data_IF_642748500986
#
_entry.id   IF_642748500986
#
_cell.length_a   1.000
_cell.length_b   1.000
_cell.length_c   1.000
_cell.angle_alpha   90.00
_cell.angle_beta   90.00
_cell.angle_gamma   90.00
#
_symmetry.space_group_name_H-M   'P 1'
#
loop_
_entity.id
_entity.type
_entity.pdbx_description
1 polymer ?
#
# COMPACT_ATOMS: atom_id res chain seq x y z
N UNK A 1 56.95 29.58 -49.22
CA UNK A 1 56.99 28.67 -50.54
C UNK A 1 57.71 27.69 -50.08
N UNK A 2 57.38 26.48 -49.43
CA UNK A 2 58.49 25.12 -49.63
C UNK A 2 58.99 24.56 -48.12
N UNK A 3 58.69 24.20 -46.99
CA UNK A 3 59.14 22.35 -47.25
C UNK A 3 59.95 21.91 -47.43
N UNK A 4 60.29 21.22 -46.90
CA UNK A 4 60.53 20.00 -46.38
C UNK A 4 61.38 19.05 -44.87
N UNK A 5 59.92 18.51 -44.13
CA UNK A 5 60.02 16.78 -43.57
C UNK A 5 60.66 16.36 -42.72
N UNK A 6 59.77 15.98 -41.45
CA UNK A 6 60.26 14.63 -40.83
C UNK A 6 61.17 13.99 -40.22
N UNK A 7 61.27 13.63 -38.99
CA UNK A 7 61.80 12.59 -38.44
C UNK A 7 60.89 11.95 -38.25
N UNK A 8 60.59 10.66 -37.89
CA UNK A 8 59.59 9.60 -37.04
C UNK A 8 59.73 8.68 -36.62
N UNK A 9 59.52 8.22 -35.43
CA UNK A 9 58.99 6.64 -34.73
C UNK A 9 59.54 6.83 -33.73
N UNK A 10 59.22 5.26 -32.64
CA UNK A 10 57.86 5.16 -32.52
C UNK A 10 57.48 4.76 -31.10
N UNK A 11 56.16 4.60 -31.17
CA UNK A 11 55.31 3.98 -30.06
C UNK A 11 56.16 3.46 -28.82
N UNK A 12 55.18 3.55 -27.46
CA UNK A 12 54.22 2.42 -26.70
C UNK A 12 53.28 2.97 -25.98
N UNK A 13 52.28 3.48 -25.54
CA UNK A 13 51.09 2.73 -24.59
C UNK A 13 51.69 2.09 -23.66
N UNK A 14 50.77 3.20 -22.46
CA UNK A 14 49.89 2.40 -21.36
C UNK A 14 48.56 3.29 -20.95
N UNK A 15 47.80 3.05 -21.20
CA UNK A 15 46.67 3.73 -20.06
C UNK A 15 46.26 2.97 -19.07
N UNK A 16 46.38 3.59 -18.21
CA UNK A 16 45.79 3.04 -16.43
C UNK A 16 44.32 4.11 -16.38
N UNK A 17 43.73 3.27 -15.99
CA UNK A 17 42.15 3.51 -15.70
C UNK A 17 42.40 4.50 -14.94
N UNK A 18 41.28 5.46 -14.31
CA UNK A 18 40.79 6.29 -13.05
C UNK A 18 39.22 5.67 -13.27
N UNK A 19 39.52 4.88 -12.00
CA UNK A 19 37.92 4.26 -11.65
C UNK A 19 36.63 5.40 -11.45
N UNK A 20 35.43 4.59 -11.45
CA UNK A 20 34.41 5.96 -11.67
C UNK A 20 34.12 6.33 -10.00
N UNK A 21 33.41 7.64 -9.84
CA UNK A 21 32.46 7.49 -8.59
C UNK A 21 30.96 7.63 -9.92
N UNK A 22 30.19 6.71 -9.28
CA UNK A 22 28.75 6.32 -9.38
C UNK A 22 27.98 7.08 -8.58
N UNK A 23 27.73 8.11 -8.68
CA UNK A 23 27.08 9.16 -7.44
C UNK A 23 25.55 8.04 -7.60
N UNK A 24 25.43 7.05 -6.51
CA UNK A 24 23.71 6.67 -6.03
C UNK A 24 22.91 7.42 -5.85
N UNK A 25 22.07 8.93 -7.17
CA UNK A 25 21.02 9.19 -6.41
C UNK A 25 19.75 8.26 -6.38
N UNK A 26 19.93 7.99 -4.55
CA UNK A 26 18.72 7.25 -4.46
C UNK A 26 17.51 8.07 -4.87
N UNK A 27 16.95 8.12 -5.59
CA UNK A 27 15.31 8.30 -6.11
C UNK A 27 14.94 7.53 -4.88
N UNK A 28 14.26 7.85 -3.65
CA UNK A 28 13.23 7.33 -2.46
C UNK A 28 12.00 7.33 -3.64
N UNK A 29 11.87 5.75 -4.17
CA UNK A 29 10.43 6.23 -5.16
C UNK A 29 9.78 5.40 -3.68
N UNK A 30 8.87 6.33 -3.30
CA UNK A 30 7.72 6.42 -2.41
C UNK A 30 6.53 5.82 -2.76
N UNK A 31 6.75 4.26 -2.42
CA UNK A 31 5.97 3.19 -3.00
C UNK A 31 3.99 3.99 -2.83
N UNK A 32 3.80 5.19 -4.27
CA UNK A 32 2.55 5.67 -4.20
C UNK A 32 1.38 3.86 -3.28
N UNK A 33 0.65 4.08 -2.15
CA UNK A 33 -0.17 3.24 -1.95
C UNK A 33 -1.15 3.47 -3.27
N UNK A 34 -0.97 1.80 -3.84
CA UNK A 34 -1.88 1.51 -4.70
C UNK A 34 -2.91 1.05 -4.60
N UNK A 35 -4.61 1.39 -4.90
CA UNK A 35 -5.89 0.89 -4.49
C UNK A 35 -5.65 -0.56 -4.31
N UNK A 36 -6.55 -1.05 -3.04
CA UNK A 36 -6.43 -2.50 -2.84
C UNK A 36 -7.20 -3.16 -3.84
N UNK A 37 -6.06 -3.44 -4.62
CA UNK A 37 -6.43 -4.17 -5.96
C UNK A 37 -6.89 -5.66 -5.74
N UNK A 38 -6.42 -6.50 -4.81
CA UNK A 38 -6.46 -7.90 -4.69
C UNK A 38 -7.90 -7.37 -4.18
N UNK A 39 -8.74 -8.75 -3.96
CA UNK A 39 -10.19 -9.06 -4.11
C UNK A 39 -10.06 -9.98 -2.62
N UNK A 40 -11.16 -9.52 -1.96
CA UNK A 40 -11.04 -10.08 -0.41
C UNK A 40 -11.43 -12.23 -0.77
N UNK A 41 -11.46 -12.37 0.36
CA UNK A 41 -11.90 -13.97 0.03
C UNK A 41 -12.18 -14.15 1.04
N UNK A 42 -13.37 -15.79 0.84
CA UNK A 42 -14.14 -16.34 2.06
C UNK A 42 -12.90 -16.82 2.93
N UNK A 43 -13.15 -16.56 4.50
CA UNK A 43 -12.07 -17.54 5.41
C UNK A 43 -13.60 -18.03 6.38
N UNK A 44 -12.51 -18.70 7.11
CA UNK A 44 -13.44 -19.45 8.26
C UNK A 44 -13.47 -18.56 9.54
N UNK A 45 -14.07 -18.44 10.18
CA UNK A 45 -13.88 -18.04 11.44
C UNK A 45 -14.82 -18.65 12.54
N UNK A 46 -13.99 -19.29 13.24
CA UNK A 46 -14.99 -20.43 14.20
C UNK A 46 -15.95 -21.81 13.66
N UNK A 47 -16.08 -22.01 12.35
CA UNK A 47 -16.61 -22.78 11.90
C UNK A 47 -18.20 -22.26 11.12
N UNK A 48 -17.88 -20.71 10.90
CA UNK A 48 -18.77 -19.81 10.12
C UNK A 48 -17.69 -19.40 8.85
N UNK A 49 -18.36 -19.27 7.59
CA UNK A 49 -17.76 -18.42 6.68
C UNK A 49 -17.89 -16.92 6.49
N UNK A 50 -17.10 -16.16 6.67
CA UNK A 50 -16.73 -14.70 6.95
C UNK A 50 -15.82 -14.17 5.71
N UNK A 51 -15.86 -13.04 5.34
CA UNK A 51 -15.41 -12.16 4.25
C UNK A 51 -14.17 -11.46 5.17
N UNK A 52 -12.57 -12.18 4.69
CA UNK A 52 -11.78 -11.18 5.03
C UNK A 52 -11.28 -10.67 3.78
N UNK A 53 -10.65 -10.07 4.32
CA UNK A 53 -9.18 -9.16 3.63
C UNK A 53 -8.10 -8.89 4.41
N UNK A 54 -7.16 -8.55 3.54
CA UNK A 54 -5.79 -7.78 4.47
C UNK A 54 -5.09 -6.71 4.56
N UNK A 55 -4.54 -5.80 5.52
CA UNK A 55 -4.51 -4.76 5.53
C UNK A 55 -3.43 -4.08 4.55
N UNK A 56 -3.64 -3.22 3.74
CA UNK A 56 -2.34 -2.77 2.66
C UNK A 56 -2.70 -1.05 2.73
N UNK A 57 -1.65 -0.75 0.97
CA UNK A 57 -1.62 1.01 1.47
C UNK A 57 -1.75 1.55 2.27
N UNK A 58 -0.66 0.86 3.83
CA UNK A 58 -0.03 1.70 4.67
C UNK A 58 1.49 1.85 4.14
N UNK A 59 1.83 3.59 4.73
CA UNK A 59 3.32 3.56 4.50
C UNK A 59 4.11 2.65 5.64
N UNK A 60 5.49 2.74 5.47
CA UNK A 60 6.74 1.68 5.80
C UNK A 60 6.35 2.34 7.23
N UNK A 61 6.40 1.76 8.60
CA UNK A 61 6.56 2.29 10.07
C UNK A 61 5.31 2.81 10.61
N UNK A 62 4.27 2.95 9.66
CA UNK A 62 2.67 3.48 10.02
C UNK A 62 2.00 2.20 10.76
N UNK A 63 0.55 2.83 10.56
CA UNK A 63 -0.70 1.56 11.40
C UNK A 63 -2.08 2.17 10.56
N UNK A 64 -2.75 1.19 10.59
CA UNK A 64 -4.15 1.59 10.28
C UNK A 64 -4.79 1.59 11.80
N UNK A 65 -5.37 2.30 12.13
CA UNK A 65 -6.23 2.49 13.19
C UNK A 65 -7.73 2.18 12.90
N UNK A 66 -8.33 1.44 13.76
CA UNK A 66 -9.94 0.98 13.89
C UNK A 66 -10.82 2.62 14.56
N UNK A 67 -11.76 2.62 14.12
CA UNK A 67 -12.38 3.97 14.34
C UNK A 67 -13.70 3.42 15.12
N UNK A 68 -13.73 4.34 15.89
CA UNK A 68 -15.37 4.41 16.75
C UNK A 68 -16.59 4.04 16.02
N UNK A 69 -16.50 4.91 14.78
CA UNK A 69 -17.75 4.63 13.62
C UNK A 69 -16.94 4.96 12.02
N UNK A 70 -17.58 5.42 11.24
CA UNK A 70 -17.35 5.32 9.67
C UNK A 70 -17.17 6.67 9.45
N UNK A 71 -16.05 7.50 10.44
CA UNK A 71 -15.75 8.74 10.17
C UNK A 71 -14.19 8.95 11.23
N UNK A 72 -13.12 9.38 10.82
CA UNK A 72 -11.98 9.57 11.06
C UNK A 72 -12.33 10.64 12.48
N UNK A 73 -13.33 11.36 12.87
CA UNK A 73 -13.37 12.61 13.73
C UNK A 73 -14.23 11.52 14.67
N UNK A 74 -14.70 9.96 14.88
CA UNK A 74 -15.23 9.02 15.76
C UNK A 74 -14.37 9.02 17.03
N UNK A 75 -12.82 9.20 16.87
CA UNK A 75 -11.77 8.73 17.61
C UNK A 75 -11.29 7.12 16.99
N UNK A 76 -10.42 7.05 17.79
CA UNK A 76 -9.74 5.60 17.29
C UNK A 76 -10.33 4.40 18.39
N UNK A 77 -10.37 2.94 18.48
CA UNK A 77 -10.77 2.23 19.47
C UNK A 77 -9.09 2.21 20.02
N UNK A 78 -7.60 2.33 19.81
CA UNK A 78 -6.51 2.10 20.17
C UNK A 78 -6.00 0.73 19.49
N UNK A 79 -6.94 0.08 18.62
CA UNK A 79 -6.45 -0.81 17.97
C UNK A 79 -5.14 -0.80 16.57
N UNK A 80 -4.36 -1.04 16.00
CA UNK A 80 -3.31 -0.98 15.25
C UNK A 80 -3.23 -2.28 14.45
N UNK A 81 -2.99 -2.00 13.38
CA UNK A 81 -3.10 -2.87 12.49
C UNK A 81 -1.93 -2.27 11.20
N UNK A 82 -1.38 -3.13 10.92
CA UNK A 82 -0.04 -3.14 9.84
C UNK A 82 -0.38 -3.93 8.42
N UNK A 83 0.31 -3.68 7.63
CA UNK A 83 0.25 -4.23 5.82
C UNK A 83 0.08 -6.02 6.27
N UNK A 84 -0.76 -6.45 5.61
CA UNK A 84 -0.53 -7.88 5.58
C UNK A 84 -1.54 -8.54 6.58
N UNK A 85 -1.97 -8.01 7.62
CA UNK A 85 -2.35 -8.57 8.49
C UNK A 85 -3.92 -8.61 8.16
N UNK A 86 -4.66 -9.82 8.49
CA UNK A 86 -5.77 -10.38 7.91
C UNK A 86 -7.26 -9.20 8.93
N UNK A 87 -8.10 -8.96 8.28
CA UNK A 87 -9.58 -8.32 8.82
C UNK A 87 -10.67 -9.58 7.98
N UNK A 88 -11.29 -9.70 9.39
CA UNK A 88 -12.81 -10.41 9.24
C UNK A 88 -14.20 -8.58 9.49
N UNK A 89 -14.87 -9.25 8.20
CA UNK A 89 -15.70 -7.94 7.53
C UNK A 89 -16.96 -8.19 8.56
N UNK A 90 -17.95 -7.56 8.74
CA UNK A 90 -19.04 -8.01 9.47
C UNK A 90 -20.09 -7.47 8.80
N UNK A 91 -19.75 -5.87 7.88
CA UNK A 91 -20.49 -5.57 7.00
C UNK A 91 -20.21 -3.72 6.56
N UNK A 92 -20.60 -3.75 5.59
CA UNK A 92 -20.46 -2.54 5.40
C UNK A 92 -20.98 -0.80 5.24
N UNK A 93 -20.43 -0.05 5.55
CA UNK A 93 -21.66 1.28 5.69
C UNK A 93 -20.55 2.40 4.58
N UNK A 94 -21.30 3.86 4.58
CA UNK A 94 -20.35 4.79 3.97
C UNK A 94 -20.40 5.91 5.39
N UNK A 95 -19.48 6.28 4.87
CA UNK A 95 -18.79 7.61 5.82
C UNK A 95 -17.64 8.79 5.07
N UNK A 96 -17.37 9.33 5.76
CA UNK A 96 -15.86 10.28 5.71
C UNK A 96 -14.88 9.97 4.34
N UNK A 97 -14.84 10.27 3.77
CA UNK A 97 -13.78 9.53 2.38
C UNK A 97 -12.07 9.43 3.33
N UNK A 98 -11.63 8.53 2.65
CA UNK A 98 -10.15 8.01 2.90
C UNK A 98 -9.47 9.06 3.04
N UNK A 99 -8.09 8.75 4.14
CA UNK A 99 -7.82 10.11 4.34
C UNK A 99 -6.60 10.68 3.55
N UNK A 100 -6.05 9.93 2.50
CA UNK A 100 -5.25 10.16 1.43
C UNK A 100 -5.74 11.24 0.53
N UNK A 101 -7.33 11.13 0.81
CA UNK A 101 -8.02 11.86 -0.85
C UNK A 101 -8.25 11.32 -2.10
N UNK A 102 -8.38 10.31 -1.87
CA UNK A 102 -8.64 9.24 -3.36
C UNK A 102 -10.24 9.13 -3.21
N UNK A 103 -11.05 9.68 -1.74
CA UNK A 103 -12.57 9.74 -2.57
C UNK A 103 -13.39 8.59 -2.37
N UNK A 104 -12.42 7.45 -1.44
CA UNK A 104 -13.02 6.55 -1.16
C UNK A 104 -13.90 6.21 0.06
N UNK A 105 -15.33 6.13 0.26
CA UNK A 105 -16.23 6.46 1.23
C UNK A 105 -16.78 5.03 2.06
N UNK A 106 -16.53 3.80 1.87
CA UNK A 106 -17.16 3.05 2.19
C UNK A 106 -15.74 2.47 2.89
N UNK A 107 -16.55 1.77 4.26
CA UNK A 107 -16.35 1.94 5.75
C UNK A 107 -16.95 0.23 5.98
N UNK A 108 -15.88 -0.84 6.31
CA UNK A 108 -16.26 -1.90 6.88
C UNK A 108 -16.50 -1.98 8.78
N UNK A 109 -17.00 -2.70 9.32
CA UNK A 109 -17.47 -2.67 10.38
C UNK A 109 -16.95 -3.88 10.54
N UNK A 110 -16.20 -4.04 11.37
CA UNK A 110 -14.65 -5.22 11.91
C UNK A 110 -15.34 -5.99 12.66
N UNK A 111 -15.28 -7.65 12.71
CA UNK A 111 -16.04 -8.73 13.01
C UNK A 111 -15.82 -8.52 15.01
N UNK A 112 -16.37 -8.55 15.89
CA UNK A 112 -16.26 -8.25 17.01
C UNK A 112 -14.90 -9.48 17.82
N UNK A 113 -15.29 -10.48 17.14
CA UNK A 113 -13.40 -11.53 17.41
C UNK A 113 -12.39 -10.98 17.01
N UNK A 114 -12.48 -9.62 15.95
CA UNK A 114 -11.09 -9.08 15.51
C UNK A 114 -11.00 -7.53 15.80
N UNK A 115 -11.07 -7.57 17.02
CA UNK A 115 -10.54 -6.13 17.68
C UNK A 115 -12.03 -5.19 17.66
N UNK A 116 -13.17 -5.10 16.77
CA UNK A 116 -14.20 -4.25 16.44
C UNK A 116 -13.94 -3.00 16.22
N UNK A 117 -14.77 -2.27 16.09
CA UNK A 117 -14.50 -0.66 14.88
C UNK A 117 -14.73 -0.74 13.56
N UNK A 118 -14.52 0.46 12.94
CA UNK A 118 -14.36 0.64 11.61
C UNK A 118 -13.43 1.12 10.86
N UNK A 119 -13.31 0.43 9.90
CA UNK A 119 -12.06 0.45 8.89
C UNK A 119 -12.69 1.05 7.08
N UNK A 120 -11.80 2.14 6.75
CA UNK A 120 -12.60 2.19 5.60
C UNK A 120 -11.55 1.39 4.01
N UNK A 121 -12.08 1.08 3.42
CA UNK A 121 -12.22 0.60 2.32
C UNK A 121 -11.18 0.52 1.53
N UNK A 122 -10.06 1.63 1.36
CA UNK A 122 -9.40 1.92 0.34
C UNK A 122 -7.61 1.47 1.23
N UNK A 123 -8.11 0.71 2.50
CA UNK A 123 -6.70 0.26 3.27
C UNK A 123 -6.94 -1.21 3.83
N UNK A 124 -7.81 -2.25 2.79
CA UNK A 124 -7.46 -3.40 2.82
C UNK A 124 -8.24 -4.07 1.42
N UNK A 125 -7.12 -5.03 1.16
CA UNK A 125 -7.46 -6.08 -0.36
C UNK A 125 -8.97 -6.21 -0.11
N UNK A 126 -9.69 -5.49 -0.85
CA UNK A 126 -11.50 -6.12 -0.97
C UNK A 126 -11.82 -6.23 -2.49
N UNK A 127 -11.03 -4.85 -3.25
CA UNK A 127 -11.46 -4.78 -4.62
C UNK A 127 -12.38 -3.99 -4.47
N UNK A 128 -13.11 -3.99 -5.48
CA UNK A 128 -14.20 -3.04 -6.12
C UNK A 128 -15.25 -3.83 -4.92
N UNK A 129 -16.30 -2.78 -5.13
CA UNK A 129 -18.08 -2.80 -4.14
C UNK A 129 -18.36 -4.18 -5.06
N UNK A 130 -18.40 -4.34 -6.17
CA UNK A 130 -18.84 -5.33 -7.02
C UNK A 130 -18.62 -6.62 -6.49
N UNK A 131 -17.31 -6.90 -5.77
CA UNK A 131 -16.67 -8.47 -5.55
C UNK A 131 -17.17 -8.55 -4.13
N UNK A 132 -17.36 -7.62 -3.55
CA UNK A 132 -17.19 -7.78 -1.54
C UNK A 132 -18.80 -7.48 -1.15
N UNK A 133 -20.10 -6.65 -1.96
CA UNK A 133 -21.36 -6.32 -1.47
C UNK A 133 -22.56 -7.35 -1.52
N UNK A 134 -21.85 -8.67 -2.53
CA UNK A 134 -22.38 -10.26 -2.11
C UNK A 134 -22.50 -10.92 -1.23
N UNK A 135 -20.92 -10.80 -0.48
CA UNK A 135 -20.71 -11.42 0.57
C UNK A 135 -20.71 -10.45 1.95
N UNK A 136 -20.29 -9.58 2.11
CA UNK A 136 -20.46 -8.67 3.24
C UNK A 136 -22.17 -7.80 3.29
N UNK A 137 -22.64 -7.49 4.11
CA UNK A 137 -24.07 -6.82 4.35
C UNK A 137 -23.85 -5.51 4.70
N UNK A 138 -24.64 -5.13 3.97
CA UNK A 138 -24.75 -3.35 4.52
C UNK A 138 -24.78 -3.62 6.47
N UNK A 139 -24.35 -2.52 6.90
CA UNK A 139 -24.55 -2.10 8.82
C UNK A 139 -25.74 -1.87 8.89
N UNK A 140 -26.51 -2.69 10.03
CA UNK A 140 -27.98 -1.78 10.40
C UNK A 140 -28.15 -0.92 11.28
#
# INVERSE_FOLDING_TARGET
MKSHVRQARPIRRRAAALAGTLALAAVAVGTAASPASAAGWACDHDGHTVWCASVTGISAGSYLASHNGPSYGSGTTGHRYYNGQTMMLACWTTGDGDADGHGDRYWFALDSDSDGGFINDWYVTTGSPSQWQPHVPQCR
#
